data_IF_905543602433
#
_entry.id   IF_905543602433
#
_cell.length_a   1.000
_cell.length_b   1.000
_cell.length_c   1.000
_cell.angle_alpha   90.00
_cell.angle_beta   90.00
_cell.angle_gamma   90.00
#
_symmetry.space_group_name_H-M   'P 1'
#
loop_
_entity.id
_entity.type
_entity.pdbx_description
1 polymer ?
#
# COMPACT_ATOMS: atom_id res chain seq x y z
N UNK A 1 -22.77 -26.55 -48.21
CA UNK A 1 -22.22 -25.03 -48.65
C UNK A 1 -21.26 -24.60 -47.72
N UNK A 2 -20.60 -24.21 -48.57
CA UNK A 2 -19.53 -23.48 -48.18
C UNK A 2 -19.84 -22.02 -48.50
N UNK A 3 -19.79 -21.10 -47.38
CA UNK A 3 -20.01 -19.89 -47.24
C UNK A 3 -18.55 -19.33 -47.33
N UNK A 4 -18.40 -18.36 -48.46
CA UNK A 4 -17.24 -17.46 -48.64
C UNK A 4 -16.82 -16.36 -47.46
N UNK A 5 -15.54 -16.49 -46.87
CA UNK A 5 -15.21 -14.98 -46.28
C UNK A 5 -14.74 -13.70 -47.53
N UNK A 6 -15.23 -12.74 -47.04
CA UNK A 6 -14.71 -11.50 -47.84
C UNK A 6 -13.20 -10.93 -47.09
N UNK A 7 -12.15 -11.05 -47.73
CA UNK A 7 -10.85 -10.34 -47.20
C UNK A 7 -11.19 -8.25 -47.40
N UNK A 8 -10.85 -7.94 -46.49
CA UNK A 8 -10.56 -6.46 -46.73
C UNK A 8 -9.38 -6.64 -46.68
N UNK A 9 -9.04 -5.62 -47.95
CA UNK A 9 -7.79 -5.32 -48.10
C UNK A 9 -7.90 -3.26 -47.52
N UNK A 10 -7.43 -2.75 -46.58
CA UNK A 10 -7.30 -1.50 -47.02
C UNK A 10 -5.45 -1.20 -46.65
N UNK A 11 -5.94 -0.48 -48.05
CA UNK A 11 -4.19 -0.11 -48.08
C UNK A 11 -2.83 0.96 -47.15
N UNK A 12 -2.06 0.36 -47.39
CA UNK A 12 -0.78 1.74 -46.79
C UNK A 12 -1.18 3.04 -47.28
N UNK A 13 -1.39 3.43 -46.25
CA UNK A 13 -1.15 5.31 -46.31
C UNK A 13 0.10 5.87 -45.38
N UNK A 14 1.15 5.93 -45.89
CA UNK A 14 2.20 6.57 -45.18
C UNK A 14 2.14 8.02 -45.73
N UNK A 15 2.17 8.48 -44.64
CA UNK A 15 2.84 9.78 -44.97
C UNK A 15 3.39 11.07 -43.46
N UNK A 16 4.70 10.40 -44.12
CA UNK A 16 5.89 11.49 -43.15
C UNK A 16 5.87 12.74 -43.08
N UNK A 17 6.08 13.58 -42.31
CA UNK A 17 6.12 15.16 -41.94
C UNK A 17 7.31 14.81 -40.97
N UNK A 18 8.83 15.40 -41.41
CA UNK A 18 9.35 15.97 -40.96
C UNK A 18 9.40 17.33 -41.07
N UNK A 19 9.33 18.13 -39.34
CA UNK A 19 10.07 19.25 -39.42
C UNK A 19 10.26 19.61 -37.94
N UNK A 20 11.98 19.91 -37.93
CA UNK A 20 13.25 20.17 -37.51
C UNK A 20 12.88 21.74 -36.47
N UNK A 21 13.43 21.67 -36.09
CA UNK A 21 13.41 23.18 -35.59
C UNK A 21 13.23 23.44 -33.69
N UNK A 22 13.62 23.61 -32.69
CA UNK A 22 15.23 23.53 -32.51
C UNK A 22 15.25 25.34 -31.74
N UNK A 23 14.45 25.31 -30.78
CA UNK A 23 15.17 26.72 -29.94
C UNK A 23 15.63 25.54 -28.26
N UNK A 24 17.01 26.05 -28.64
CA UNK A 24 17.87 25.64 -26.92
C UNK A 24 16.96 26.63 -25.83
N UNK A 25 16.88 26.88 -24.76
CA UNK A 25 17.19 28.26 -23.60
C UNK A 25 17.10 27.51 -22.54
N UNK A 26 18.20 26.88 -22.22
CA UNK A 26 18.96 26.97 -20.50
C UNK A 26 18.76 28.15 -19.84
N UNK A 27 19.05 28.72 -18.71
CA UNK A 27 18.34 29.43 -17.71
C UNK A 27 19.53 30.58 -17.33
N UNK A 28 18.93 31.52 -16.48
CA UNK A 28 20.23 32.64 -15.99
C UNK A 28 20.21 31.87 -14.19
N UNK A 29 21.19 31.25 -13.66
CA UNK A 29 21.52 31.53 -12.38
C UNK A 29 21.51 32.76 -11.64
N UNK A 30 21.07 32.27 -10.58
CA UNK A 30 21.52 33.73 -9.50
C UNK A 30 21.81 32.97 -8.37
N UNK A 31 23.28 33.42 -8.09
CA UNK A 31 23.79 33.44 -6.88
C UNK A 31 23.56 34.45 -5.74
N UNK A 32 24.27 34.11 -4.73
CA UNK A 32 24.18 34.61 -3.31
C UNK A 32 23.48 35.06 -2.06
N UNK A 33 23.61 33.83 -0.98
CA UNK A 33 23.10 34.17 0.01
C UNK A 33 23.68 33.95 1.43
N UNK A 34 24.33 34.09 1.75
CA UNK A 34 25.34 33.93 2.75
C UNK A 34 24.60 34.30 3.76
N UNK A 35 24.92 33.71 4.84
CA UNK A 35 24.45 34.05 6.06
C UNK A 35 25.01 32.90 7.53
N UNK A 36 26.51 33.44 7.64
CA UNK A 36 26.79 32.30 8.99
C UNK A 36 26.40 32.86 10.01
N UNK A 37 25.77 32.42 11.02
CA UNK A 37 25.89 32.47 12.53
C UNK A 37 26.10 31.06 13.30
N UNK A 38 27.84 30.43 13.79
CA UNK A 38 27.63 29.88 14.46
C UNK A 38 27.03 30.37 16.14
N UNK A 39 26.23 30.09 16.54
CA UNK A 39 26.54 29.80 18.62
C UNK A 39 26.26 28.85 19.37
N UNK A 40 27.17 28.97 20.28
CA UNK A 40 27.81 28.09 20.52
C UNK A 40 26.92 27.02 21.79
N UNK A 41 27.40 25.22 21.90
CA UNK A 41 27.03 24.97 23.32
C UNK A 41 26.97 25.52 24.74
N UNK A 42 25.81 25.55 25.48
CA UNK A 42 26.22 25.66 27.04
C UNK A 42 26.89 24.74 27.96
N UNK A 43 27.15 24.58 28.91
CA UNK A 43 27.88 23.47 29.54
C UNK A 43 27.13 22.78 30.26
N UNK A 44 27.69 21.41 30.64
CA UNK A 44 27.68 20.44 31.56
C UNK A 44 27.36 20.97 33.23
N UNK A 45 26.00 20.68 33.81
CA UNK A 45 26.30 20.82 35.28
C UNK A 45 26.41 19.39 35.67
N UNK A 46 27.17 19.03 36.19
CA UNK A 46 27.38 17.31 37.23
C UNK A 46 27.52 18.00 38.54
N UNK A 47 26.23 17.39 39.30
CA UNK A 47 26.66 17.52 40.32
C UNK A 47 25.09 16.55 40.99
N UNK A 48 25.22 15.38 42.05
CA UNK A 48 26.33 14.71 43.44
C UNK A 48 25.69 13.50 42.79
N UNK A 49 26.11 12.61 43.96
CA UNK A 49 26.37 11.29 44.36
C UNK A 49 26.64 11.37 45.87
N UNK A 50 25.34 11.03 46.36
CA UNK A 50 25.32 9.75 47.89
C UNK A 50 24.11 9.37 48.05
N UNK A 51 24.71 8.12 48.78
CA UNK A 51 23.07 7.96 49.64
C UNK A 51 22.79 6.44 49.84
N UNK A 52 23.46 5.43 49.85
CA UNK A 52 23.20 3.69 50.10
C UNK A 52 22.31 3.78 51.80
N UNK A 53 21.33 3.05 51.68
CA UNK A 53 21.24 1.92 52.52
C UNK A 53 19.87 1.13 52.57
N UNK A 54 20.01 0.28 53.05
CA UNK A 54 18.93 -1.03 53.15
C UNK A 54 18.55 -0.96 54.02
N UNK A 55 17.46 -1.51 55.10
CA UNK A 55 17.06 -2.98 55.27
C UNK A 55 15.79 -3.51 55.02
N UNK A 56 15.25 -4.63 54.25
CA UNK A 56 15.56 -5.94 54.73
C UNK A 56 13.88 -6.39 55.17
N UNK A 57 13.57 -7.30 55.27
CA UNK A 57 12.65 -8.25 55.28
C UNK A 57 10.81 -7.70 55.43
N UNK A 58 9.89 -8.44 55.00
CA UNK A 58 9.15 -9.38 55.50
C UNK A 58 8.53 -10.59 53.95
N UNK A 59 9.02 -11.59 54.31
CA UNK A 59 8.53 -12.75 53.73
C UNK A 59 7.11 -13.03 53.84
N UNK A 60 6.37 -13.18 52.65
CA UNK A 60 5.07 -14.06 52.64
C UNK A 60 5.01 -15.18 51.77
N UNK A 61 4.41 -16.12 51.95
CA UNK A 61 3.48 -17.07 51.40
C UNK A 61 3.47 -17.02 50.12
N UNK A 62 4.25 -17.81 49.43
CA UNK A 62 3.81 -18.12 47.73
C UNK A 62 2.36 -19.43 48.04
N UNK A 63 1.28 -19.36 47.38
CA UNK A 63 0.39 -20.14 46.88
C UNK A 63 0.83 -20.38 45.77
N UNK A 64 1.19 -22.35 45.43
CA UNK A 64 1.30 -22.97 44.68
C UNK A 64 0.17 -22.82 43.51
N UNK A 65 -0.19 -22.39 42.56
CA UNK A 65 -1.05 -21.75 41.48
C UNK A 65 -0.66 -22.13 39.54
N UNK A 66 -1.10 -23.53 39.65
CA UNK A 66 -1.04 -24.00 38.50
C UNK A 66 -0.50 -23.15 36.91
N UNK A 67 0.45 -23.70 36.70
CA UNK A 67 1.29 -22.76 35.24
C UNK A 67 0.43 -23.64 34.21
N UNK A 68 -1.18 -23.38 34.00
CA UNK A 68 -1.32 -23.68 32.26
C UNK A 68 -0.37 -23.20 31.43
N UNK A 69 0.04 -23.83 30.07
CA UNK A 69 1.17 -23.08 29.39
C UNK A 69 -0.29 -22.31 28.20
N UNK A 70 -0.25 -21.01 28.19
CA UNK A 70 -0.49 -20.11 27.76
C UNK A 70 -0.16 -20.29 26.54
N UNK A 71 0.09 -21.56 25.27
CA UNK A 71 0.56 -21.64 23.74
C UNK A 71 -0.38 -20.65 23.34
N UNK A 72 -1.11 -19.75 23.57
CA UNK A 72 -1.02 -18.58 22.49
C UNK A 72 -0.02 -18.07 21.60
N UNK A 73 0.10 -18.27 20.25
CA UNK A 73 1.35 -17.47 19.57
C UNK A 73 0.75 -15.97 19.81
N UNK A 74 1.10 -14.97 21.19
CA UNK A 74 1.57 -13.91 21.10
C UNK A 74 2.47 -12.85 20.71
N UNK A 75 2.81 -13.21 19.44
CA UNK A 75 3.59 -12.57 18.10
C UNK A 75 2.60 -10.99 17.71
N UNK A 76 3.36 -10.18 18.53
CA UNK A 76 2.91 -8.58 18.65
C UNK A 76 3.06 -8.73 16.94
N UNK A 77 1.72 -7.94 16.74
CA UNK A 77 1.67 -7.51 15.20
C UNK A 77 2.14 -6.35 14.80
N UNK A 78 3.08 -6.33 13.24
CA UNK A 78 3.97 -5.27 12.90
C UNK A 78 3.86 -5.08 11.68
N UNK A 79 3.77 -3.52 11.28
CA UNK A 79 4.04 -3.39 9.81
C UNK A 79 5.29 -3.78 9.38
N UNK A 80 5.20 -3.93 8.27
CA UNK A 80 6.24 -3.89 7.29
C UNK A 80 5.87 -3.05 6.02
N UNK A 81 6.86 -2.37 5.16
CA UNK A 81 6.16 -2.11 3.78
C UNK A 81 7.29 -2.37 2.64
N UNK A 82 6.42 -2.41 1.71
CA UNK A 82 6.97 -2.40 0.21
C UNK A 82 6.82 -1.52 -0.74
N UNK A 83 7.11 -1.19 -1.94
CA UNK A 83 7.12 -0.34 -2.53
C UNK A 83 6.07 -0.30 -3.64
N UNK A 84 5.24 0.34 -4.05
CA UNK A 84 4.13 0.41 -5.42
C UNK A 84 4.85 1.10 -6.40
N UNK A 85 5.70 2.13 -5.85
CA UNK A 85 6.30 3.11 -6.82
C UNK A 85 6.10 2.34 -8.59
N UNK A 86 6.09 2.97 -9.04
CA UNK A 86 5.96 2.65 -10.70
C UNK A 86 7.68 1.99 -11.29
N UNK A 87 8.77 2.78 -10.57
CA UNK A 87 10.19 2.38 -10.67
C UNK A 87 10.32 1.03 -10.22
N UNK A 88 9.54 0.94 -9.18
CA UNK A 88 10.24 0.16 -7.89
C UNK A 88 9.73 -1.48 -8.67
N UNK A 89 8.24 -1.42 -9.75
CA UNK A 89 7.91 -2.41 -10.50
C UNK A 89 8.05 -2.74 -11.83
N UNK A 90 8.05 -4.01 -11.95
CA UNK A 90 8.00 -4.46 -13.20
C UNK A 90 6.76 -4.58 -13.99
N UNK A 91 6.70 -3.96 -15.55
CA UNK A 91 6.00 -4.40 -16.34
C UNK A 91 5.43 -5.43 -16.49
N UNK A 92 4.19 -6.47 -16.29
CA UNK A 92 4.65 -7.71 -17.00
C UNK A 92 3.68 -8.18 -18.03
N UNK A 93 2.59 -7.43 -18.17
CA UNK A 93 1.68 -7.03 -19.43
C UNK A 93 1.27 -6.24 -19.87
N UNK A 94 0.87 -5.51 -20.88
CA UNK A 94 0.57 -4.06 -21.57
C UNK A 94 -0.57 -4.66 -22.35
N UNK A 95 -1.59 -3.65 -22.76
CA UNK A 95 -2.77 -3.79 -23.55
C UNK A 95 -2.47 -2.20 -24.09
N UNK A 96 -1.93 -2.44 -24.96
CA UNK A 96 -2.06 -1.19 -25.74
C UNK A 96 -3.56 -0.37 -26.92
N UNK A 97 -4.13 -1.82 -26.87
CA UNK A 97 -5.61 -1.06 -27.71
C UNK A 97 -6.47 -0.75 -27.02
N UNK A 98 -6.62 -1.27 -25.12
CA UNK A 98 -7.35 -0.52 -24.22
C UNK A 98 -6.57 0.57 -23.52
N UNK A 99 -5.03 0.87 -23.56
CA UNK A 99 -4.46 1.40 -22.84
C UNK A 99 -4.64 0.45 -21.16
N UNK A 100 -4.08 -0.47 -20.92
CA UNK A 100 -3.61 -1.47 -19.50
C UNK A 100 -2.84 -1.57 -19.45
N UNK A 101 -2.07 -1.97 -18.25
CA UNK A 101 -0.67 -2.89 -17.67
C UNK A 101 -0.81 -3.54 -16.76
N UNK A 102 -0.44 -4.49 -16.45
CA UNK A 102 -0.17 -5.29 -15.13
C UNK A 102 1.09 -5.15 -14.72
N UNK A 103 1.82 -5.07 -13.52
CA UNK A 103 3.09 -4.61 -13.37
C UNK A 103 3.52 -5.42 -11.61
N UNK A 104 4.41 -6.28 -11.79
CA UNK A 104 4.71 -6.59 -10.55
C UNK A 104 5.39 -5.97 -9.56
N UNK A 105 5.24 -5.86 -8.78
CA UNK A 105 5.84 -5.05 -7.54
C UNK A 105 6.26 -6.27 -6.26
N UNK A 106 7.29 -5.70 -5.57
CA UNK A 106 7.85 -6.13 -4.27
C UNK A 106 6.87 -6.49 -3.40
N UNK A 107 7.01 -7.58 -2.49
CA UNK A 107 6.31 -8.15 -1.43
C UNK A 107 7.17 -8.45 -0.33
N UNK A 108 6.33 -9.24 0.73
CA UNK A 108 7.57 -9.83 1.90
C UNK A 108 7.15 -11.14 2.01
N UNK A 109 7.63 -11.64 2.73
CA UNK A 109 7.81 -13.11 3.38
C UNK A 109 7.32 -14.58 2.27
N UNK A 110 7.61 -13.49 1.08
CA UNK A 110 7.47 -14.60 -0.51
C UNK A 110 6.28 -14.26 -1.36
N UNK A 111 6.19 -13.67 -0.81
CA UNK A 111 4.25 -12.85 -1.68
C UNK A 111 5.21 -11.49 -2.21
N UNK A 112 4.34 -11.24 -3.24
CA UNK A 112 4.43 -10.13 -4.42
C UNK A 112 3.11 -9.17 -4.39
N UNK A 113 2.63 -8.31 -4.72
CA UNK A 113 1.68 -7.40 -5.46
C UNK A 113 1.95 -7.11 -6.73
N UNK A 114 0.66 -7.03 -7.11
CA UNK A 114 0.48 -7.16 -8.77
C UNK A 114 -0.42 -5.54 -8.65
N UNK A 115 -0.20 -4.94 -9.19
CA UNK A 115 -0.47 -3.69 -9.71
C UNK A 115 -1.26 -3.49 -11.04
N UNK A 116 -2.50 -3.64 -11.15
CA UNK A 116 -3.58 -3.62 -12.47
C UNK A 116 -3.92 -1.77 -12.76
N UNK A 117 -3.52 -1.85 -13.87
CA UNK A 117 -4.67 0.01 -13.83
C UNK A 117 -4.80 -0.26 -15.92
N UNK A 118 -6.47 -0.63 -15.79
CA UNK A 118 -7.33 -0.83 -16.70
C UNK A 118 -8.09 0.53 -16.71
N UNK A 119 -8.35 1.20 -17.68
CA UNK A 119 -9.25 2.20 -17.98
C UNK A 119 -9.37 3.06 -16.56
N UNK A 120 -8.04 3.60 -16.22
CA UNK A 120 -7.48 4.82 -15.10
C UNK A 120 -7.94 4.02 -14.00
N UNK A 121 -8.66 2.90 -13.59
CA UNK A 121 -8.84 2.27 -12.34
C UNK A 121 -7.96 1.03 -12.03
N UNK A 122 -7.26 1.27 -10.79
CA UNK A 122 -5.99 0.59 -10.41
C UNK A 122 -6.62 -0.33 -9.68
N UNK A 123 -6.07 -1.17 -9.43
CA UNK A 123 -6.34 -1.91 -8.13
C UNK A 123 -4.99 -3.31 -7.99
N UNK A 124 -4.96 -3.82 -6.71
CA UNK A 124 -3.65 -4.72 -6.31
C UNK A 124 -4.25 -5.91 -5.70
N UNK A 125 -3.89 -6.87 -6.38
CA UNK A 125 -3.86 -8.16 -6.44
C UNK A 125 -2.82 -8.78 -5.41
N UNK A 126 -2.83 -9.96 -4.24
CA UNK A 126 -1.85 -10.79 -3.94
C UNK A 126 -0.79 -11.68 -4.55
N UNK A 127 0.12 -11.52 -4.65
CA UNK A 127 0.90 -13.10 -5.24
C UNK A 127 0.53 -13.47 -3.87
N UNK A 128 0.29 -14.93 -3.66
CA UNK A 128 1.16 -16.03 -2.22
C UNK A 128 2.43 -16.77 -3.07
N UNK A 129 3.12 -17.29 -2.31
CA UNK A 129 4.03 -18.02 -2.15
C UNK A 129 3.74 -19.08 -3.40
N UNK A 130 4.53 -19.56 -4.01
CA UNK A 130 3.81 -20.37 -5.33
C UNK A 130 3.05 -19.77 -6.51
N UNK A 131 3.03 -18.47 -6.65
CA UNK A 131 2.54 -17.90 -7.87
C UNK A 131 0.82 -17.63 -7.91
N UNK A 132 0.26 -18.44 -6.80
CA UNK A 132 -1.56 -18.18 -6.50
C UNK A 132 -1.75 -16.45 -6.88
N UNK A 133 -2.54 -15.78 -7.31
CA UNK A 133 -2.89 -14.62 -7.41
C UNK A 133 -4.40 -14.56 -6.60
N UNK A 134 -4.37 -13.30 -5.90
CA UNK A 134 -5.48 -13.50 -5.12
C UNK A 134 -5.92 -12.04 -4.70
N UNK A 135 -7.34 -11.85 -5.58
CA UNK A 135 -7.73 -10.57 -6.34
C UNK A 135 -8.40 -9.81 -5.14
N UNK A 136 -7.86 -8.67 -5.21
CA UNK A 136 -9.02 -7.83 -3.73
C UNK A 136 -9.91 -6.71 -4.99
N UNK A 137 -10.34 -6.87 -6.07
CA UNK A 137 -11.16 -6.37 -6.67
C UNK A 137 -11.44 -4.76 -6.17
N UNK A 138 -10.36 -3.79 -6.01
CA UNK A 138 -11.05 -2.48 -5.60
C UNK A 138 -11.66 -1.40 -6.40
N UNK A 139 -12.10 -2.19 -7.55
CA UNK A 139 -13.14 -1.39 -8.59
C UNK A 139 -14.56 -1.89 -7.99
N UNK A 140 -14.72 -2.88 -7.65
CA UNK A 140 -15.80 -3.37 -6.96
C UNK A 140 -16.30 -3.42 -5.55
N UNK A 141 -15.42 -3.20 -4.63
CA UNK A 141 -15.96 -3.12 -3.64
C UNK A 141 -15.04 -1.87 -2.58
N UNK A 142 -14.44 -1.11 -3.18
CA UNK A 142 -13.90 0.65 -2.85
C UNK A 142 -14.36 1.69 -3.24
N UNK A 143 -14.07 1.75 -4.94
CA UNK A 143 -14.78 3.00 -5.68
C UNK A 143 -15.27 2.47 -6.72
N UNK A 144 -15.90 2.60 -7.62
CA UNK A 144 -16.15 1.98 -9.30
C UNK A 144 -16.01 3.49 -9.69
N UNK A 145 -15.57 4.02 -9.44
CA UNK A 145 -14.62 5.51 -10.22
C UNK A 145 -13.06 5.33 -10.46
N UNK A 146 -12.52 6.41 -11.48
CA UNK A 146 -11.01 6.37 -11.72
C UNK A 146 -10.26 6.57 -10.06
N UNK A 147 -9.16 5.78 -10.31
CA UNK A 147 -7.81 5.64 -9.01
C UNK A 147 -7.16 5.66 -9.62
N UNK A 148 -6.00 5.55 -8.47
CA UNK A 148 -5.26 5.45 -8.66
C UNK A 148 -4.16 5.02 -7.38
N UNK A 149 -3.57 3.95 -7.12
CA UNK A 149 -2.92 2.97 -5.69
C UNK A 149 -1.80 3.94 -5.07
N UNK A 150 -1.96 4.47 -3.98
CA UNK A 150 -0.78 5.01 -3.68
C UNK A 150 0.71 4.37 -3.40
N UNK A 151 1.99 4.96 -3.54
CA UNK A 151 3.18 4.37 -3.91
C UNK A 151 3.62 3.33 -2.41
N UNK A 152 3.05 3.26 -1.63
CA UNK A 152 3.26 2.04 -0.58
C UNK A 152 2.01 1.32 -0.24
N UNK A 153 2.69 -0.19 0.20
CA UNK A 153 2.18 -0.98 0.71
C UNK A 153 2.25 -1.25 2.44
N UNK A 154 1.61 -1.69 2.88
CA UNK A 154 1.38 -1.63 4.80
C UNK A 154 1.25 -3.56 4.77
N UNK A 155 1.72 -4.13 4.78
CA UNK A 155 1.90 -5.57 5.32
C UNK A 155 1.45 -5.74 7.13
N UNK A 156 0.91 -6.20 7.57
CA UNK A 156 0.45 -6.51 8.82
C UNK A 156 0.94 -8.02 9.18
N UNK A 157 1.77 -7.93 10.29
CA UNK A 157 2.55 -9.47 9.95
C UNK A 157 2.75 -9.52 10.93
N UNK A 158 2.08 -11.42 11.69
CA UNK A 158 2.00 -12.28 12.91
C UNK A 158 3.25 -13.22 12.81
N UNK A 159 4.23 -12.42 13.72
CA UNK A 159 5.62 -13.65 13.26
C UNK A 159 6.45 -13.14 11.76
N UNK A 160 6.48 -14.45 11.22
CA UNK A 160 6.65 -14.27 9.55
C UNK A 160 5.55 -14.14 8.79
N UNK A 161 4.43 -14.04 9.16
CA UNK A 161 3.08 -14.42 8.34
C UNK A 161 2.33 -13.31 8.30
N UNK A 162 2.53 -12.78 6.66
CA UNK A 162 1.02 -11.80 6.29
C UNK A 162 -0.11 -11.98 6.90
N UNK A 163 -0.86 -11.54 8.14
CA UNK A 163 -2.04 -11.71 8.13
C UNK A 163 -3.07 -10.77 7.37
N UNK A 164 -2.61 -9.17 6.74
CA UNK A 164 -3.21 -8.15 6.34
C UNK A 164 -2.52 -7.14 5.80
N UNK A 165 -3.41 -6.68 4.25
CA UNK A 165 -2.53 -5.77 3.81
C UNK A 165 -3.15 -4.03 3.74
N UNK A 166 -2.65 -3.07 3.45
CA UNK A 166 -2.87 -1.80 3.15
C UNK A 166 -2.96 -0.89 2.81
N UNK A 167 -3.56 -0.68 1.84
CA UNK A 167 -3.21 0.29 0.36
C UNK A 167 -4.02 1.37 0.51
N UNK A 168 -3.28 2.65 0.36
CA UNK A 168 -4.06 3.94 0.10
C UNK A 168 -4.60 3.49 -1.87
N UNK A 169 -5.67 3.85 -1.91
CA UNK A 169 -6.75 4.16 -2.93
C UNK A 169 -6.38 5.48 -3.32
N UNK A 170 -6.27 6.54 -4.08
CA UNK A 170 -6.84 7.99 -4.48
C UNK A 170 -8.26 8.02 -5.53
N UNK A 171 -9.25 8.21 -5.18
CA UNK A 171 -10.13 7.82 -6.23
C UNK A 171 -11.24 9.50 -6.71
N UNK A 172 -11.11 9.89 -7.95
CA UNK A 172 -11.82 11.14 -8.43
C UNK A 172 -12.97 10.76 -8.06
N UNK A 173 -13.52 10.95 -6.87
CA UNK A 173 -15.27 10.83 -6.28
C UNK A 173 -16.20 12.04 -6.97
N UNK A 174 -15.38 13.18 -6.60
CA UNK A 174 -16.33 14.04 -7.51
C UNK A 174 -15.95 14.81 -9.12
N UNK A 175 -17.35 14.57 -9.79
CA UNK A 175 -17.55 14.52 -11.42
C UNK A 175 -16.96 15.78 -11.88
N UNK A 176 -17.25 16.93 -10.69
CA UNK A 176 -17.16 18.35 -11.15
C UNK A 176 -15.59 19.08 -11.20
N UNK A 177 -15.20 18.45 -9.84
CA UNK A 177 -13.75 18.76 -9.81
C UNK A 177 -12.87 17.49 -9.91
N UNK A 178 -12.50 16.66 -11.55
CA UNK A 178 -11.73 15.79 -11.23
C UNK A 178 -10.34 15.82 -11.06
N UNK A 179 -10.06 16.93 -10.51
CA UNK A 179 -8.40 17.30 -9.88
C UNK A 179 -8.30 17.13 -8.19
N UNK A 180 -9.64 17.03 -7.62
CA UNK A 180 -9.55 16.84 -6.18
C UNK A 180 -9.96 15.05 -5.84
N UNK A 181 -9.04 14.44 -5.25
CA UNK A 181 -9.12 13.16 -5.14
C UNK A 181 -9.69 12.66 -3.71
N UNK A 182 -10.52 11.81 -3.87
CA UNK A 182 -10.50 11.21 -2.35
C UNK A 182 -9.87 9.98 -1.94
N UNK A 183 -9.07 9.94 -0.61
CA UNK A 183 -8.37 9.09 -0.29
C UNK A 183 -8.32 7.67 0.67
N UNK A 184 -8.92 6.79 0.44
CA UNK A 184 -9.18 5.82 0.71
C UNK A 184 -8.07 4.63 1.34
N UNK A 185 -8.21 3.86 2.28
CA UNK A 185 -7.10 2.88 2.66
C UNK A 185 -7.97 1.65 2.70
N UNK A 186 -7.57 0.91 2.10
CA UNK A 186 -8.48 -0.50 1.72
C UNK A 186 -7.60 -1.42 2.56
N UNK A 187 -8.39 -1.96 3.39
CA UNK A 187 -7.89 -3.13 4.15
C UNK A 187 -8.17 -4.12 3.98
N UNK A 188 -7.39 -5.40 3.11
CA UNK A 188 -7.56 -6.80 2.88
C UNK A 188 -6.80 -7.51 3.99
N UNK A 189 -7.89 -9.18 4.15
CA UNK A 189 -7.10 -9.56 5.47
C UNK A 189 -6.40 -10.74 4.32
N UNK A 190 -6.16 -11.72 4.82
CA UNK A 190 -4.69 -12.51 4.04
C UNK A 190 -4.85 -13.93 5.24
N UNK A 191 -5.17 -14.79 4.23
CA UNK A 191 -5.68 -16.19 4.60
C UNK A 191 -5.14 -17.13 3.89
N UNK A 192 -4.70 -18.46 4.33
CA UNK A 192 -3.88 -19.80 3.67
C UNK A 192 -4.12 -19.75 2.15
N UNK A 193 -5.51 -19.78 1.53
CA UNK A 193 -5.69 -19.94 0.44
C UNK A 193 -6.88 -18.54 -0.43
N UNK A 194 -7.46 -17.39 0.35
CA UNK A 194 -7.69 -16.65 0.33
C UNK A 194 -7.29 -15.11 0.65
N UNK A 195 -7.66 -13.81 0.25
CA UNK A 195 -7.42 -12.81 0.39
C UNK A 195 -8.74 -11.82 -0.28
N UNK A 196 -9.22 -11.18 0.86
CA UNK A 196 -10.09 -10.10 0.19
C UNK A 196 -10.44 -9.07 1.49
N UNK A 197 -11.08 -7.82 0.30
CA UNK A 197 -10.92 -6.42 0.89
C UNK A 197 -12.17 -6.66 2.60
N UNK A 198 -12.06 -6.19 3.38
CA UNK A 198 -12.73 -6.61 4.86
C UNK A 198 -13.12 -4.92 5.39
N UNK A 199 -12.57 -3.54 5.01
CA UNK A 199 -12.81 -2.55 5.35
C UNK A 199 -12.41 -1.51 4.63
N UNK A 200 -12.95 -0.53 3.96
CA UNK A 200 -12.75 0.76 3.41
C UNK A 200 -12.65 1.84 4.35
N UNK A 201 -11.51 2.55 4.63
CA UNK A 201 -11.41 3.49 5.94
C UNK A 201 -11.36 4.86 4.83
N UNK A 202 -12.44 6.05 5.29
CA UNK A 202 -12.82 7.12 4.48
C UNK A 202 -11.60 8.14 5.33
N UNK A 203 -11.28 9.25 4.43
CA UNK A 203 -10.31 10.20 5.11
C UNK A 203 -10.78 11.29 5.33
N UNK A 204 -11.93 11.39 6.07
CA UNK A 204 -12.83 11.81 6.95
C UNK A 204 -12.09 11.02 8.44
N UNK A 205 -11.76 9.76 8.54
CA UNK A 205 -11.90 8.84 9.59
C UNK A 205 -10.44 9.57 10.44
N UNK A 206 -11.03 9.81 11.73
CA UNK A 206 -10.03 10.40 12.76
C UNK A 206 -8.50 9.56 12.70
N UNK A 207 -7.63 9.83 12.63
CA UNK A 207 -6.36 8.96 12.77
C UNK A 207 -6.32 7.58 11.44
N UNK A 208 -6.52 7.93 10.37
CA UNK A 208 -7.28 6.84 9.20
C UNK A 208 -5.76 5.77 9.04
N UNK A 209 -4.74 6.06 9.21
CA UNK A 209 -3.99 5.09 9.28
C UNK A 209 -4.00 4.26 10.45
N UNK A 210 -4.06 4.53 11.63
CA UNK A 210 -4.09 4.01 12.69
C UNK A 210 -5.04 3.08 12.75
N UNK A 211 -6.75 3.49 12.46
CA UNK A 211 -7.56 2.91 12.32
C UNK A 211 -7.78 1.92 11.37
N UNK A 212 -6.90 2.08 10.30
CA UNK A 212 -6.85 0.91 9.18
C UNK A 212 -6.25 0.08 9.60
N UNK A 213 -4.70 -0.03 10.52
CA UNK A 213 -4.03 -1.24 10.98
C UNK A 213 -5.26 -1.34 12.21
N UNK A 214 -5.56 -1.08 13.20
CA UNK A 214 -6.96 -2.15 13.99
C UNK A 214 -7.64 -2.93 12.73
N UNK A 215 -8.09 -2.21 12.12
CA UNK A 215 -9.02 -2.63 11.41
C UNK A 215 -8.33 -3.84 11.10
N UNK A 216 -7.25 -3.95 10.07
CA UNK A 216 -6.14 -5.00 9.80
C UNK A 216 -5.95 -6.37 10.55
N UNK A 217 -5.44 -5.70 11.94
CA UNK A 217 -5.40 -6.71 12.97
C UNK A 217 -5.86 -7.49 13.61
N UNK A 218 -7.15 -6.92 13.52
CA UNK A 218 -8.93 -8.12 13.55
C UNK A 218 -9.55 -8.52 11.85
N UNK A 219 -8.84 -8.26 11.17
CA UNK A 219 -9.46 -8.80 10.04
C UNK A 219 -10.01 -10.16 9.58
N UNK A 220 -9.34 -10.73 10.56
CA UNK A 220 -9.21 -12.62 10.13
C UNK A 220 -10.67 -13.18 9.99
N UNK A 221 -11.35 -12.86 11.10
CA UNK A 221 -13.52 -13.17 11.41
C UNK A 221 -13.83 -12.33 10.75
N UNK A 222 -13.61 -10.85 9.97
CA UNK A 222 -14.47 -10.10 9.40
C UNK A 222 -14.57 -10.60 8.07
N UNK A 223 -16.21 -10.41 7.48
CA UNK A 223 -16.40 -10.89 6.31
C UNK A 223 -15.92 -9.71 5.04
N UNK A 224 -15.84 -10.98 4.42
CA UNK A 224 -15.32 -9.78 3.09
C UNK A 224 -16.05 -9.11 2.47
N UNK A 225 -15.93 -7.80 2.08
CA UNK A 225 -16.93 -7.14 1.17
C UNK A 225 -17.58 -7.15 0.25
N UNK A 226 -19.21 -6.97 -0.18
CA UNK A 226 -20.06 -7.23 -1.24
C UNK A 226 -19.34 -6.17 -2.02
N UNK A 227 -19.96 -6.80 -3.28
CA UNK A 227 -19.72 -5.67 -4.58
C UNK A 227 -20.43 -3.90 -4.32
N UNK A 228 -20.34 -3.07 -4.58
CA UNK A 228 -20.83 -1.92 -4.82
C UNK A 228 -22.25 -1.55 -5.46
N UNK A 229 -22.55 -2.67 -6.01
CA UNK A 229 -23.61 -2.75 -6.59
C UNK A 229 -24.81 -3.79 -6.06
N UNK A 230 -24.04 -4.42 -4.79
CA UNK A 230 -25.01 -5.35 -4.15
C UNK A 230 -24.71 -5.47 -2.81
N UNK A 231 -24.74 -3.64 -2.39
CA UNK A 231 -24.35 -3.35 -0.81
C UNK A 231 -26.24 -2.23 -0.62
#
# INVERSE_FOLDING_TARGET
MRTITPRSLYAVGLLSVLSACGVDRTPPDTDSGSGAEASRPDPITTVGSAGSSVPAFVTDSMPAGDSAPAGGDSSAIRSVYTSLAEKDCRVTETDDEVGGSTSRCPGTAGYALMVHDYDARMSVDIVAPGGRVLPLRYSGVITANFSAVGERAEWRMRGANPIALIVRLNANEDPEDPARTTSYLAVAKITPGAACVTDRIAPTTPNANEAARQAADRSATRPCMRDLGEQ
#
